data_IF_780734049131
#
_entry.id   IF_780734049131
#
_cell.length_a   1.000
_cell.length_b   1.000
_cell.length_c   1.000
_cell.angle_alpha   90.00
_cell.angle_beta   90.00
_cell.angle_gamma   90.00
#
_symmetry.space_group_name_H-M   'P 1'
#
loop_
_entity.id
_entity.type
_entity.pdbx_description
1 polymer ?
#
# COMPACT_ATOMS: atom_id res chain seq x y z
N UNK A 1 18.47 -1.06 17.20
CA UNK A 1 17.43 -0.26 16.15
C UNK A 1 16.45 -1.53 15.70
N UNK A 2 16.61 -1.90 14.58
CA UNK A 2 15.89 -3.08 13.93
C UNK A 2 14.89 -3.81 14.55
N UNK A 3 15.42 -4.59 15.99
CA UNK A 3 15.20 -5.25 16.69
C UNK A 3 14.10 -4.56 17.83
N UNK A 4 14.25 -3.50 18.03
CA UNK A 4 12.88 -2.68 18.93
C UNK A 4 12.26 -1.89 18.27
N UNK A 5 12.32 -1.59 17.00
CA UNK A 5 11.24 -1.55 16.37
C UNK A 5 10.12 -2.69 15.59
N UNK A 6 10.89 -3.93 15.63
CA UNK A 6 9.93 -4.95 15.23
C UNK A 6 9.45 -5.66 16.33
N UNK A 7 10.26 -5.06 17.62
CA UNK A 7 9.53 -5.71 18.76
C UNK A 7 8.28 -4.85 19.33
N UNK A 8 8.75 -3.34 18.93
CA UNK A 8 7.38 -2.49 19.42
C UNK A 8 6.19 -2.46 18.24
N UNK A 9 6.10 -2.83 17.02
CA UNK A 9 5.50 -3.16 16.25
C UNK A 9 4.79 -4.77 16.93
N UNK A 10 5.07 -5.55 17.32
CA UNK A 10 4.91 -6.75 17.60
C UNK A 10 3.93 -6.92 18.81
N UNK A 11 4.65 -5.79 19.46
CA UNK A 11 3.58 -5.48 20.90
C UNK A 11 2.29 -5.01 20.67
N UNK A 12 1.95 -3.91 19.42
CA UNK A 12 1.41 -3.07 19.40
C UNK A 12 0.07 -4.08 18.52
N UNK A 13 0.58 -4.98 17.78
CA UNK A 13 -0.61 -5.84 16.60
C UNK A 13 -0.81 -6.58 17.93
N UNK A 14 -0.17 -7.33 18.81
CA UNK A 14 -0.64 -8.56 19.56
C UNK A 14 -1.32 -7.67 21.12
N UNK A 15 -1.82 -6.36 21.06
CA UNK A 15 -2.69 -6.19 21.98
C UNK A 15 -4.09 -6.46 21.53
N UNK A 16 -4.63 -6.97 22.90
CA UNK A 16 -6.43 -7.65 22.90
C UNK A 16 -7.52 -6.75 21.98
N UNK A 17 -7.71 -7.30 20.98
CA UNK A 17 -8.59 -6.49 20.36
C UNK A 17 -9.72 -6.20 21.24
N UNK A 18 -10.48 -6.96 21.79
CA UNK A 18 -11.39 -5.96 23.04
C UNK A 18 -11.09 -4.64 23.66
N UNK A 19 -9.48 -4.19 23.90
CA UNK A 19 -9.69 -3.28 24.16
C UNK A 19 -9.62 -1.96 22.96
N UNK A 20 -9.80 -2.53 21.60
CA UNK A 20 -10.60 -1.50 20.43
C UNK A 20 -12.11 -1.15 20.88
N UNK A 21 -12.49 -2.64 20.97
CA UNK A 21 -13.81 -3.16 20.68
C UNK A 21 -14.61 -1.78 22.06
N UNK A 22 -13.96 -2.21 23.20
CA UNK A 22 -14.61 -1.92 24.57
C UNK A 22 -14.47 -0.66 24.47
N UNK A 23 -13.79 0.18 23.32
CA UNK A 23 -13.59 1.70 23.11
C UNK A 23 -14.25 2.32 22.31
N UNK A 24 -14.86 1.26 21.81
CA UNK A 24 -15.92 2.01 20.80
C UNK A 24 -15.16 2.73 18.91
N UNK A 25 -13.74 2.09 19.27
CA UNK A 25 -12.72 2.50 18.15
C UNK A 25 -13.03 1.63 17.05
N UNK A 26 -12.84 1.97 15.87
CA UNK A 26 -12.96 1.36 14.16
C UNK A 26 -12.50 0.13 14.46
N UNK A 27 -13.03 -0.69 13.48
CA UNK A 27 -12.93 -2.04 13.31
C UNK A 27 -12.98 -2.95 11.92
N UNK A 28 -12.30 -3.60 11.49
CA UNK A 28 -12.24 -3.34 10.05
C UNK A 28 -12.11 -5.10 10.15
N UNK A 29 -12.99 -5.87 9.45
CA UNK A 29 -12.55 -7.19 8.56
C UNK A 29 -11.21 -6.91 7.42
N UNK A 30 -10.38 -7.95 6.68
CA UNK A 30 -10.12 -7.80 5.80
C UNK A 30 -10.49 -7.05 4.10
N UNK A 31 -11.72 -7.69 4.19
CA UNK A 31 -12.55 -7.39 3.39
C UNK A 31 -13.17 -5.76 3.28
N UNK A 32 -13.38 -5.23 4.15
CA UNK A 32 -14.15 -4.28 4.70
C UNK A 32 -12.88 -3.14 4.38
N UNK A 33 -12.01 -3.33 4.92
CA UNK A 33 -10.52 -2.35 5.06
C UNK A 33 -10.26 -2.58 3.23
N UNK A 34 -10.43 -3.55 2.40
CA UNK A 34 -10.25 -3.67 0.91
C UNK A 34 -11.40 -3.07 0.52
N UNK A 35 -12.30 -2.88 0.37
CA UNK A 35 -13.47 -2.38 0.04
C UNK A 35 -13.38 -0.59 0.48
N UNK A 36 -12.75 -0.25 1.54
CA UNK A 36 -12.48 1.35 1.86
C UNK A 36 -11.73 1.74 0.85
N UNK A 37 -10.53 1.12 0.72
CA UNK A 37 -9.31 1.01 -0.08
C UNK A 37 -9.93 1.24 -1.59
N UNK A 38 -10.36 0.52 -1.95
CA UNK A 38 -10.98 1.25 -3.04
C UNK A 38 -11.89 2.45 -3.20
N UNK A 39 -12.71 2.23 -2.53
CA UNK A 39 -13.63 3.92 -2.49
C UNK A 39 -12.71 4.72 -2.59
N UNK A 40 -11.60 4.82 -1.99
CA UNK A 40 -10.52 5.51 -1.72
C UNK A 40 -10.01 5.77 -2.89
N UNK A 41 -9.86 4.97 -3.98
CA UNK A 41 -9.34 4.86 -5.05
C UNK A 41 -10.35 5.39 -6.14
N UNK A 42 -11.19 5.27 -6.40
CA UNK A 42 -12.10 5.65 -6.83
C UNK A 42 -12.05 7.05 -6.74
N UNK A 43 -12.47 7.56 -5.48
CA UNK A 43 -12.73 8.87 -5.46
C UNK A 43 -11.17 9.81 -5.70
N UNK A 44 -10.08 9.57 -5.30
CA UNK A 44 -8.80 9.53 -5.97
C UNK A 44 -8.87 9.64 -7.42
N UNK A 45 -8.99 8.81 -8.09
CA UNK A 45 -9.20 8.89 -9.42
C UNK A 45 -10.25 10.14 -10.30
N UNK A 46 -11.24 10.28 -9.43
CA UNK A 46 -12.32 11.64 -9.90
C UNK A 46 -11.38 12.65 -10.14
N UNK A 47 -9.82 12.91 -9.28
CA UNK A 47 -9.45 13.95 -9.49
C UNK A 47 -8.69 14.64 -10.14
N UNK A 48 -8.50 13.44 -11.74
CA UNK A 48 -7.87 13.20 -13.22
C UNK A 48 -6.44 13.64 -12.70
N UNK A 49 -5.98 13.89 -11.49
CA UNK A 49 -4.30 14.00 -11.61
C UNK A 49 -3.61 13.03 -11.13
N UNK A 50 -3.76 12.06 -10.90
CA UNK A 50 -3.16 10.48 -10.49
C UNK A 50 -2.73 9.92 -12.00
N UNK A 51 -1.51 9.70 -12.32
CA UNK A 51 -0.98 9.42 -13.28
C UNK A 51 -1.77 7.52 -13.49
N UNK A 52 -2.16 7.49 -15.11
CA UNK A 52 -2.91 6.21 -15.11
C UNK A 52 -2.22 5.04 -14.47
N UNK A 53 -1.24 5.21 -14.86
CA UNK A 53 0.05 3.51 -14.49
C UNK A 53 -0.29 3.10 -12.96
N UNK A 54 -0.19 4.42 -11.96
CA UNK A 54 -0.46 4.41 -10.80
C UNK A 54 -1.89 3.33 -10.50
N UNK A 55 -3.34 4.33 -11.04
CA UNK A 55 -4.38 3.63 -11.11
C UNK A 55 -4.52 2.03 -11.30
N UNK A 56 -3.88 1.84 -12.75
CA UNK A 56 -4.27 0.27 -13.23
C UNK A 56 -3.63 -0.29 -12.20
N UNK A 57 -2.10 -0.15 -11.73
CA UNK A 57 -1.51 -1.12 -10.65
C UNK A 57 -1.87 -0.56 -9.40
N UNK A 58 -2.48 -0.05 -8.96
CA UNK A 58 -3.33 -0.10 -7.51
C UNK A 58 -4.35 -1.24 -7.73
N UNK A 59 -5.12 -0.56 -8.65
CA UNK A 59 -6.69 -1.31 -8.57
C UNK A 59 -6.58 -2.81 -8.86
N UNK A 60 -5.19 -2.86 -9.23
CA UNK A 60 -5.13 -4.53 -9.87
C UNK A 60 -4.79 -4.97 -8.49
N UNK A 61 -3.75 -4.27 -7.33
CA UNK A 61 -3.12 -4.91 -6.16
C UNK A 61 -4.73 -5.23 -5.41
N UNK A 62 -5.18 -4.25 -5.64
CA UNK A 62 -6.71 -4.12 -4.35
C UNK A 62 -7.77 -5.11 -5.07
N UNK A 63 -7.44 -5.45 -6.51
CA UNK A 63 -8.46 -6.47 -7.62
C UNK A 63 -8.01 -8.18 -6.42
N UNK A 64 -6.88 -8.14 -6.26
CA UNK A 64 -5.86 -9.30 -5.87
C UNK A 64 -6.41 -10.27 -4.12
N UNK A 65 -7.62 -10.93 -4.60
CA UNK A 65 -8.28 -11.40 -3.16
C UNK A 65 -7.15 -12.10 -2.20
N UNK A 66 -6.43 -12.65 -2.91
CA UNK A 66 -5.03 -13.34 -2.02
C UNK A 66 -4.31 -12.34 -1.16
N UNK A 67 -3.97 -11.51 -1.53
CA UNK A 67 -3.47 -10.21 -0.52
C UNK A 67 -3.84 -9.87 0.31
N UNK A 68 -5.23 -9.83 0.30
CA UNK A 68 -6.27 -9.09 1.31
C UNK A 68 -6.26 -10.59 2.93
N UNK A 69 -5.52 -12.13 2.41
CA UNK A 69 -5.98 -12.56 3.41
C UNK A 69 -4.89 -12.87 4.64
N UNK A 70 -5.25 -11.31 5.41
CA UNK A 70 -4.89 -11.07 6.34
C UNK A 70 -5.17 -11.48 7.66
N UNK A 71 -4.89 -11.53 9.34
CA UNK A 71 -5.46 -11.49 10.37
C UNK A 71 -5.67 -9.96 10.62
N UNK A 72 -6.67 -9.36 10.68
CA UNK A 72 -6.31 -8.14 11.54
C UNK A 72 -5.97 -8.23 12.97
N UNK A 73 -5.43 -6.78 13.49
CA UNK A 73 -5.18 -7.02 14.56
C UNK A 73 -5.33 -5.12 14.93
N UNK A 74 -4.63 -4.86 16.50
CA UNK A 74 -5.05 -3.76 16.64
C UNK A 74 -3.27 -2.69 15.89
N UNK A 75 -4.02 -2.11 15.72
CA UNK A 75 -2.91 -0.79 14.65
C UNK A 75 -2.57 0.26 15.84
N UNK A 76 -1.67 0.91 15.22
CA UNK A 76 -1.23 2.15 15.58
C UNK A 76 -2.27 3.28 14.59
N UNK A 77 -1.78 3.25 13.52
CA UNK A 77 -2.42 3.47 12.39
C UNK A 77 -1.74 4.68 11.83
N UNK A 78 -1.45 5.65 12.32
CA UNK A 78 -0.16 6.26 11.96
C UNK A 78 1.24 6.08 12.12
N UNK A 79 1.87 4.99 12.22
CA UNK A 79 3.37 5.07 12.55
C UNK A 79 4.23 5.52 11.45
N UNK A 80 4.72 6.52 12.52
CA UNK A 80 6.26 6.68 11.68
C UNK A 80 7.35 6.74 12.23
N UNK A 81 8.70 7.34 12.14
CA UNK A 81 9.25 7.95 13.19
C UNK A 81 9.22 9.27 13.77
N UNK A 82 8.50 10.27 13.50
CA UNK A 82 8.15 10.94 14.60
C UNK A 82 7.10 10.53 15.65
N UNK A 83 6.44 9.38 15.45
CA UNK A 83 5.76 8.72 15.91
C UNK A 83 6.70 7.74 17.29
N UNK A 84 7.84 7.42 17.34
CA UNK A 84 8.22 7.01 17.74
C UNK A 84 9.51 7.61 18.63
N UNK A 85 10.13 7.30 19.90
CA UNK A 85 10.97 8.08 20.73
C UNK A 85 11.30 7.19 21.00
N UNK A 86 13.03 7.31 20.55
CA UNK A 86 14.33 6.31 20.82
C UNK A 86 15.34 7.22 21.87
N UNK A 87 15.74 6.72 22.41
CA UNK A 87 17.11 6.63 23.21
C UNK A 87 17.81 5.68 22.94
N UNK A 88 18.91 6.31 22.75
CA UNK A 88 20.24 5.29 21.65
C UNK A 88 19.70 4.35 20.92
N UNK A 89 20.04 2.43 21.52
CA UNK A 89 19.45 2.09 20.17
C UNK A 89 18.07 1.28 20.56
N UNK A 90 17.26 2.01 21.48
CA UNK A 90 15.76 1.43 22.19
C UNK A 90 15.00 2.25 22.22
N UNK A 91 13.50 1.99 21.76
CA UNK A 91 12.59 2.63 21.44
C UNK A 91 12.01 2.65 22.91
N UNK A 92 11.50 4.25 23.49
CA UNK A 92 11.08 3.98 24.52
C UNK A 92 9.56 4.32 25.19
N UNK A 93 8.98 5.08 23.87
CA UNK A 93 7.67 5.51 23.78
C UNK A 93 7.19 5.27 22.53
N UNK A 94 5.90 5.39 22.11
CA UNK A 94 4.96 5.49 20.94
C UNK A 94 4.01 6.54 21.26
N UNK A 95 4.10 7.43 20.77
CA UNK A 95 2.99 8.51 20.66
C UNK A 95 1.77 8.55 19.12
N UNK A 96 0.77 9.47 19.13
CA UNK A 96 0.27 9.58 18.20
C UNK A 96 -1.32 8.97 18.11
N UNK A 97 -1.72 8.45 19.02
CA UNK A 97 -2.63 7.58 18.97
C UNK A 97 -4.07 7.49 18.16
N UNK A 98 -4.25 8.89 17.61
CA UNK A 98 -5.55 9.03 17.76
C UNK A 98 -6.07 8.22 16.30
N UNK A 99 -5.51 7.30 15.95
CA UNK A 99 -5.73 6.69 14.65
C UNK A 99 -5.99 5.06 14.84
N UNK A 100 -5.77 4.71 16.24
CA UNK A 100 -5.83 3.50 16.84
C UNK A 100 -7.21 2.62 16.31
N UNK A 101 -7.07 1.28 15.46
CA UNK A 101 -8.21 0.44 14.98
C UNK A 101 -7.87 -1.01 14.97
N UNK A 102 -8.49 -1.44 14.83
CA UNK A 102 -8.33 -2.65 14.39
C UNK A 102 -8.16 -3.11 12.65
N UNK A 103 -7.39 -2.93 12.01
CA UNK A 103 -6.78 -3.14 11.05
C UNK A 103 -5.85 -4.02 10.22
N UNK A 104 -5.67 -3.47 8.94
CA UNK A 104 -4.00 -4.41 8.40
C UNK A 104 -2.97 -3.88 8.68
N UNK A 105 -2.17 -4.87 9.24
CA UNK A 105 -0.96 -4.49 10.42
C UNK A 105 0.59 -4.20 9.31
N UNK A 106 -0.15 -3.97 7.71
CA UNK A 106 0.91 -3.45 7.19
C UNK A 106 0.49 -1.80 6.77
N UNK A 107 -0.14 -0.93 7.82
CA UNK A 107 -0.72 0.02 7.76
C UNK A 107 0.59 0.84 8.60
N UNK A 108 1.36 0.26 9.99
CA UNK A 108 2.59 0.35 10.56
C UNK A 108 3.74 0.05 10.38
N UNK A 109 3.68 -0.57 8.45
CA UNK A 109 5.18 -1.26 8.25
C UNK A 109 5.51 -0.52 7.08
N UNK A 110 4.16 0.61 6.64
CA UNK A 110 4.35 1.68 4.97
C UNK A 110 5.66 1.94 5.28
N UNK A 111 5.56 2.76 6.00
CA UNK A 111 7.01 3.89 6.52
C UNK A 111 7.96 3.52 6.14
N UNK A 112 8.77 2.03 6.88
CA UNK A 112 9.69 1.39 6.45
C UNK A 112 9.94 0.96 5.11
N UNK A 113 8.56 0.74 4.45
CA UNK A 113 9.08 -0.11 2.92
C UNK A 113 9.31 1.24 2.34
N UNK A 114 9.01 2.25 2.44
CA UNK A 114 9.02 3.56 1.98
C UNK A 114 10.78 3.95 1.76
N UNK A 115 11.66 3.34 2.81
CA UNK A 115 13.18 3.54 3.06
C UNK A 115 13.75 2.31 2.16
N UNK A 116 15.39 3.10 1.72
CA UNK A 116 15.32 2.48 0.62
C UNK A 116 16.76 1.37 0.99
N UNK A 117 16.59 1.33 2.34
CA UNK A 117 17.64 0.32 3.06
C UNK A 117 16.50 -1.48 3.24
N UNK A 118 16.82 -2.05 2.09
CA UNK A 118 16.05 -3.22 2.52
C UNK A 118 16.70 -4.47 3.16
N UNK A 119 17.90 -3.86 3.50
CA UNK A 119 18.23 -4.71 4.74
C UNK A 119 17.75 -4.32 6.22
N UNK A 120 17.83 -3.14 6.47
CA UNK A 120 16.56 -2.86 7.69
C UNK A 120 15.51 -3.00 7.40
N UNK A 121 14.86 -3.47 6.14
CA UNK A 121 13.58 -3.14 6.48
C UNK A 121 12.92 -5.45 6.64
N UNK A 122 14.28 -5.66 5.97
CA UNK A 122 14.13 -7.21 6.32
C UNK A 122 14.65 -7.98 7.69
N UNK A 123 15.67 -6.97 8.44
CA UNK A 123 15.84 -7.04 9.48
C UNK A 123 14.41 -6.61 11.05
N UNK A 124 13.97 -5.42 10.79
CA UNK A 124 12.97 -5.47 10.76
C UNK A 124 11.61 -6.42 11.33
N UNK A 125 11.44 -7.02 9.81
CA UNK A 125 10.23 -7.81 9.93
C UNK A 125 10.66 -8.79 10.25
N UNK A 126 11.91 -9.51 10.20
CA UNK A 126 12.53 -10.64 11.20
C UNK A 126 11.86 -10.68 12.73
N UNK A 127 12.52 -9.76 12.98
CA UNK A 127 12.04 -9.44 14.84
C UNK A 127 10.83 -9.24 14.79
N UNK A 128 9.73 -8.72 14.21
CA UNK A 128 8.94 -8.46 14.23
C UNK A 128 7.82 -10.09 14.25
N UNK A 129 8.52 -10.77 13.15
CA UNK A 129 8.18 -12.28 12.86
C UNK A 129 7.63 -12.96 13.70
N UNK A 130 9.50 -12.73 14.53
CA UNK A 130 10.25 -13.39 15.67
C UNK A 130 9.19 -13.19 17.37
N UNK A 131 8.31 -12.19 17.21
CA UNK A 131 8.03 -11.88 18.28
C UNK A 131 6.49 -11.72 18.17
N UNK A 132 6.18 -11.59 17.10
CA UNK A 132 4.33 -11.99 16.87
C UNK A 132 3.63 -13.51 17.48
N UNK A 133 2.61 -13.48 18.20
CA UNK A 133 1.87 -14.57 18.72
C UNK A 133 1.25 -15.18 17.51
N UNK A 134 0.69 -14.27 16.26
CA UNK A 134 0.15 -14.82 15.53
C UNK A 134 1.21 -15.66 14.10
N UNK A 135 0.66 -16.34 13.18
CA UNK A 135 1.53 -16.46 12.03
C UNK A 135 1.67 -15.73 11.21
N UNK A 136 2.93 -15.64 10.25
CA UNK A 136 3.34 -15.06 9.61
C UNK A 136 2.48 -14.33 8.37
N UNK A 137 2.46 -13.18 8.12
CA UNK A 137 1.77 -12.80 6.93
C UNK A 137 3.05 -13.11 5.85
N UNK A 138 2.67 -13.75 4.92
CA UNK A 138 3.46 -13.57 3.69
C UNK A 138 3.52 -12.61 2.69
N UNK A 139 2.68 -11.62 2.90
CA UNK A 139 2.15 -10.74 1.99
C UNK A 139 2.32 -9.30 2.96
N UNK A 140 2.66 -9.25 4.10
CA UNK A 140 2.56 -8.34 4.79
C UNK A 140 3.59 -6.94 4.47
N UNK A 141 4.54 -7.27 3.68
CA UNK A 141 5.76 -6.15 2.79
C UNK A 141 4.52 -6.06 1.66
N UNK A 142 4.07 -6.81 0.77
CA UNK A 142 3.34 -6.28 -0.27
C UNK A 142 2.02 -5.06 -0.44
N UNK A 143 1.86 -5.32 0.88
CA UNK A 143 0.16 -4.56 1.69
C UNK A 143 1.05 -3.18 2.23
N UNK A 144 2.23 -3.47 2.51
CA UNK A 144 3.04 -2.24 3.26
C UNK A 144 3.47 -0.94 1.72
N UNK A 145 4.39 -1.73 1.28
CA UNK A 145 4.05 -1.31 -0.59
C UNK A 145 3.23 -0.29 -0.93
N UNK A 146 1.92 -1.30 -1.09
CA UNK A 146 0.72 -0.45 -1.76
C UNK A 146 -0.08 0.51 -0.66
N UNK A 147 0.09 0.27 0.66
CA UNK A 147 -0.04 1.45 1.50
C UNK A 147 0.81 2.78 1.14
N UNK A 148 2.39 2.22 1.01
CA UNK A 148 3.01 3.92 0.61
C UNK A 148 3.01 4.25 -0.69
N UNK A 149 2.55 3.65 -1.36
CA UNK A 149 2.43 4.27 -2.85
C UNK A 149 1.35 5.12 -2.55
N UNK A 150 0.07 4.08 -2.00
CA UNK A 150 -1.25 5.25 -2.00
C UNK A 150 -1.37 5.98 -1.34
N UNK A 151 -0.55 5.95 -0.58
CA UNK A 151 -0.54 7.59 0.57
C UNK A 151 -0.43 8.49 -0.11
N UNK A 152 0.22 8.90 -1.49
CA UNK A 152 0.28 9.65 -2.13
C UNK A 152 -0.60 10.20 -2.88
N UNK A 153 -1.65 9.87 -3.51
CA UNK A 153 -2.99 9.57 -3.43
C UNK A 153 -3.68 10.37 -3.11
N UNK A 154 -3.59 10.11 -1.42
CA UNK A 154 -4.54 9.96 0.06
C UNK A 154 -3.97 11.70 0.16
N UNK A 155 -2.26 12.31 0.11
CA UNK A 155 -1.78 13.34 0.27
C UNK A 155 -2.53 14.16 -1.01
N UNK A 156 -2.63 13.93 -1.92
CA UNK A 156 -3.16 15.23 -2.97
C UNK A 156 -4.71 15.61 -2.57
N UNK A 157 -5.75 14.52 -2.44
CA UNK A 157 -6.78 14.15 -2.07
C UNK A 157 -7.09 14.77 -0.68
N UNK A 158 -6.00 15.20 -0.14
CA UNK A 158 -6.59 16.12 1.48
C UNK A 158 -5.82 17.23 1.05
N UNK A 159 -4.62 17.82 0.30
CA UNK A 159 -4.21 18.62 -0.32
C UNK A 159 -5.59 19.79 -0.95
N UNK A 160 -6.42 18.78 -1.70
CA UNK A 160 -7.58 19.52 -2.36
C UNK A 160 -8.51 19.55 -1.64
N UNK A 161 -9.29 18.89 -0.77
CA UNK A 161 -9.61 19.36 0.14
C UNK A 161 -9.62 20.77 1.15
N UNK A 162 -8.65 20.65 1.43
CA UNK A 162 -7.49 21.94 2.31
C UNK A 162 -7.69 23.26 1.16
N UNK A 163 -7.88 23.35 -0.31
CA UNK A 163 -7.64 24.32 -1.01
C UNK A 163 -6.43 24.76 -0.82
N UNK A 164 -5.45 23.46 -0.37
CA UNK A 164 -3.76 23.95 -0.59
C UNK A 164 -2.92 23.52 -1.53
N UNK A 165 -2.80 24.84 -2.66
CA UNK A 165 -2.17 24.75 -4.00
C UNK A 165 -0.55 24.12 -3.79
N UNK A 166 -0.13 24.32 -3.10
CA UNK A 166 1.34 23.98 -2.46
C UNK A 166 1.24 22.28 -2.23
N UNK A 167 0.57 21.31 -1.16
CA UNK A 167 0.09 20.22 -1.34
C UNK A 167 -0.27 20.30 -2.15
N UNK A 168 -1.14 20.22 -3.41
CA UNK A 168 -1.26 19.80 -4.23
C UNK A 168 -0.01 19.45 -5.32
N UNK A 169 0.54 20.57 -5.45
CA UNK A 169 1.55 20.39 -5.97
C UNK A 169 2.65 19.64 -5.74
N UNK A 170 2.80 19.40 -4.93
CA UNK A 170 4.00 18.64 -4.25
C UNK A 170 3.54 17.12 -4.38
N UNK A 171 1.79 16.47 -4.12
CA UNK A 171 1.42 15.84 -4.39
C UNK A 171 1.24 15.40 -5.90
N UNK A 172 1.43 15.70 -7.25
CA UNK A 172 1.50 15.87 -8.25
C UNK A 172 2.91 15.28 -8.89
N UNK A 173 3.96 16.49 -8.00
CA UNK A 173 5.49 15.87 -8.15
C UNK A 173 5.56 14.28 -7.85
N UNK A 174 5.50 14.21 -6.49
CA UNK A 174 5.18 12.83 -6.08
C UNK A 174 5.06 11.67 -6.84
N UNK A 175 3.46 11.62 -7.34
CA UNK A 175 3.12 10.75 -7.61
C UNK A 175 3.84 10.53 -9.58
N UNK A 176 4.38 12.04 -9.98
CA UNK A 176 4.68 11.79 -11.48
C UNK A 176 6.34 10.90 -11.43
N UNK A 177 7.07 11.35 -9.86
CA UNK A 177 8.31 10.53 -9.52
C UNK A 177 8.48 8.77 -9.89
N UNK A 178 6.83 8.99 -8.86
CA UNK A 178 6.84 7.21 -8.61
C UNK A 178 6.14 6.65 -9.68
N UNK A 179 5.58 7.25 -10.74
CA UNK A 179 4.93 6.66 -11.74
C UNK A 179 6.59 6.33 -13.19
N UNK A 180 7.12 7.27 -12.69
CA UNK A 180 8.35 7.76 -13.73
C UNK A 180 9.70 5.92 -12.94
N UNK A 181 9.71 6.16 -11.82
CA UNK A 181 10.44 5.27 -11.30
C UNK A 181 10.13 3.49 -11.21
N UNK A 182 8.65 3.46 -11.33
CA UNK A 182 7.91 2.23 -11.52
C UNK A 182 8.28 2.04 -13.06
N UNK A 183 7.85 3.02 -13.68
CA UNK A 183 7.71 2.47 -15.24
C UNK A 183 9.28 2.27 -16.05
N UNK A 184 10.52 2.46 -15.06
CA UNK A 184 12.07 2.34 -15.28
C UNK A 184 12.52 1.12 -14.77
N UNK A 185 11.98 0.64 -13.19
CA UNK A 185 12.68 -0.05 -12.08
C UNK A 185 11.11 -0.99 -11.72
N UNK A 186 10.28 -1.30 -12.21
CA UNK A 186 9.23 -1.84 -12.22
C UNK A 186 8.37 -1.93 -11.15
N UNK A 187 8.87 -0.89 -9.65
CA UNK A 187 8.40 -0.52 -8.68
C UNK A 187 8.96 -2.14 -7.48
N UNK A 188 8.38 -1.78 -6.20
CA UNK A 188 8.46 -2.89 -5.36
C UNK A 188 6.89 -3.86 -5.85
N UNK A 189 7.29 -4.87 -5.92
CA UNK A 189 6.17 -6.11 -5.75
C UNK A 189 4.95 -5.42 -4.78
N UNK A 190 3.48 -5.40 -5.45
CA UNK A 190 2.58 -4.73 -4.54
C UNK A 190 1.71 -6.02 -4.60
N UNK A 191 1.41 -6.69 -5.83
CA UNK A 191 0.24 -7.86 -5.96
C UNK A 191 0.96 -9.01 -6.47
N UNK A 192 0.52 -10.46 -5.98
CA UNK A 192 0.65 -11.27 -6.16
C UNK A 192 0.47 -11.88 -7.72
N UNK A 193 0.14 -11.71 -8.47
CA UNK A 193 -0.64 -11.77 -9.57
C UNK A 193 0.25 -10.67 -10.30
N UNK A 194 0.71 -10.97 -11.43
CA UNK A 194 1.66 -10.13 -12.40
C UNK A 194 0.35 -8.88 -12.76
N UNK A 195 1.15 -7.77 -13.36
CA UNK A 195 -0.01 -6.76 -14.23
C UNK A 195 -0.66 -7.42 -15.61
N UNK A 196 -1.68 -7.45 -15.69
CA UNK A 196 -2.68 -7.74 -17.30
C UNK A 196 -1.14 -7.11 -18.05
N UNK A 197 -0.84 -7.92 -19.12
CA UNK A 197 0.31 -7.42 -20.11
C UNK A 197 -0.90 -6.97 -21.12
N UNK A 198 -0.95 -5.36 -21.36
CA UNK A 198 -1.25 -4.68 -22.39
C UNK A 198 -1.51 -5.58 -23.57
N UNK A 199 -2.70 -6.22 -24.02
CA UNK A 199 -2.54 -6.98 -25.25
C UNK A 199 -1.76 -6.45 -26.33
N UNK A 200 -0.74 -6.61 -26.54
CA UNK A 200 0.21 -6.84 -27.94
C UNK A 200 -0.75 -7.26 -29.01
N UNK A 201 -1.48 -5.97 -29.55
CA UNK A 201 -1.94 -5.71 -30.86
C UNK A 201 -2.25 -7.10 -31.54
N UNK A 202 -3.33 -7.76 -31.79
CA UNK A 202 -3.33 -9.22 -32.85
C UNK A 202 -2.85 -7.85 -34.09
N UNK A 203 -2.01 -8.22 -34.74
CA UNK A 203 -1.82 -8.12 -36.34
C UNK A 203 -2.53 -8.38 -37.06
N UNK A 204 -3.45 -7.41 -37.53
CA UNK A 204 -4.52 -7.59 -38.50
C UNK A 204 -3.76 -7.78 -39.85
N UNK A 205 -4.73 -8.91 -39.86
CA UNK A 205 -4.57 -10.41 -41.37
C UNK A 205 -5.20 -9.39 -42.26
N UNK A 206 -3.86 -8.84 -43.22
CA UNK A 206 -3.99 -8.70 -44.38
C UNK A 206 -5.14 -9.25 -45.48
N UNK A 207 -6.43 -8.83 -45.79
CA UNK A 207 -6.91 -9.54 -46.74
C UNK A 207 -6.17 -10.18 -47.92
N UNK A 208 -6.47 -11.51 -48.55
CA UNK A 208 -6.00 -12.35 -49.48
C UNK A 208 -6.26 -11.77 -50.33
N UNK A 209 -5.73 -11.12 -51.76
CA UNK A 209 -6.62 -10.90 -52.89
C UNK A 209 -7.48 -11.79 -53.37
N UNK A 210 -8.27 -11.36 -54.23
CA UNK A 210 -9.41 -12.45 -54.31
C UNK A 210 -9.09 -12.25 -55.99
N UNK A 211 -8.58 -13.08 -56.60
CA UNK A 211 -8.36 -13.15 -57.95
C UNK A 211 -9.54 -13.07 -58.91
N UNK A 212 -9.19 -12.08 -59.75
CA UNK A 212 -10.27 -11.99 -60.66
C UNK A 212 -9.77 -13.23 -62.04
N UNK A 213 -11.29 -13.85 -62.07
CA UNK A 213 -11.68 -14.66 -63.30
C UNK A 213 -12.82 -14.11 -64.41
N UNK A 214 -12.22 -13.77 -65.24
CA UNK A 214 -13.48 -12.94 -66.05
C UNK A 214 -13.72 -13.83 -67.10
N UNK A 215 -14.99 -14.53 -67.91
CA UNK A 215 -15.04 -15.15 -69.19
C UNK A 215 -15.38 -14.63 -70.19
N UNK A 216 -14.63 -15.07 -71.21
CA UNK A 216 -15.04 -15.18 -72.43
C UNK A 216 -14.13 -16.03 -73.17
#
# INVERSE_FOLDING_TARGET
MAREIGAALAAIHDLPLLLVNNADLPSYTPNEFRQRRLNELDQAATTGKIPPVLLLRWEHAMEDVSLWRFNPCVVHGDLHEDNLLVEGDRVTAVTGWTDLRIGDPADDMAWLVASNEQSFVDAVLGHYTSSRRDAPDAHLLRRAALSAEFALAQYLVKGMAADDDEMIREAEDMLASLAEDIAEHGGQPISVEPLPQAATGVRAGAPAGVASSSPL
#
